data_IF_300553103165
#
_entry.id   IF_300553103165
#
_cell.length_a   1.000
_cell.length_b   1.000
_cell.length_c   1.000
_cell.angle_alpha   90.00
_cell.angle_beta   90.00
_cell.angle_gamma   90.00
#
_symmetry.space_group_name_H-M   'P 1'
#
loop_
_entity.id
_entity.type
_entity.pdbx_description
1 polymer ?
#
# COMPACT_ATOMS: atom_id res chain seq x y z
N UNK A 1 -6.01 11.27 -18.99
CA UNK A 1 -5.45 12.82 -19.11
C UNK A 1 -5.61 13.20 -20.51
N UNK A 2 -5.73 14.38 -20.38
CA UNK A 2 -5.61 15.14 -21.85
C UNK A 2 -4.48 16.11 -22.38
N UNK A 3 -4.07 16.18 -23.56
CA UNK A 3 -2.97 16.74 -23.68
C UNK A 3 -3.32 17.63 -24.94
N UNK A 4 -3.29 18.76 -24.75
CA UNK A 4 -3.51 19.92 -25.80
C UNK A 4 -1.87 20.81 -26.20
N UNK A 5 -1.70 20.48 -27.58
CA UNK A 5 -0.45 21.47 -28.04
C UNK A 5 -1.22 22.73 -27.84
N UNK A 6 -0.34 24.17 -27.56
CA UNK A 6 -0.11 25.37 -27.40
C UNK A 6 0.59 26.03 -28.60
N UNK A 7 0.71 27.13 -28.72
CA UNK A 7 1.88 28.17 -29.48
C UNK A 7 2.84 28.23 -28.61
N UNK A 8 3.17 28.03 -27.50
CA UNK A 8 4.12 28.26 -26.53
C UNK A 8 4.74 26.74 -25.83
N UNK A 9 3.83 25.78 -26.38
CA UNK A 9 4.46 24.53 -25.88
C UNK A 9 3.15 23.59 -25.53
N UNK A 10 2.92 22.92 -24.48
CA UNK A 10 1.85 21.66 -24.37
C UNK A 10 1.19 22.19 -22.30
N UNK A 11 -0.22 22.18 -23.13
CA UNK A 11 -1.06 22.15 -21.84
C UNK A 11 -2.03 20.23 -21.37
N UNK A 12 -0.94 19.85 -20.27
CA UNK A 12 -2.41 18.68 -20.73
C UNK A 12 -2.72 18.74 -18.82
N UNK A 13 -3.82 18.05 -18.91
CA UNK A 13 -4.94 18.31 -17.75
C UNK A 13 -4.92 16.83 -17.18
N UNK A 14 -5.16 16.47 -16.10
CA UNK A 14 -5.69 15.60 -15.45
C UNK A 14 -6.93 15.83 -14.48
N UNK A 15 -8.07 15.24 -14.28
CA UNK A 15 -9.43 15.44 -13.27
C UNK A 15 -8.92 14.77 -12.16
N UNK A 16 -9.00 14.89 -10.97
CA UNK A 16 -9.06 14.48 -10.09
C UNK A 16 -10.06 13.08 -9.59
N UNK A 17 -9.78 12.08 -8.85
CA UNK A 17 -10.81 11.58 -8.88
C UNK A 17 -12.28 11.89 -8.15
N UNK A 18 -13.00 11.74 -9.09
CA UNK A 18 -14.46 12.01 -8.65
C UNK A 18 -15.44 10.93 -7.80
N UNK A 19 -15.13 10.11 -7.94
CA UNK A 19 -15.48 8.63 -7.31
C UNK A 19 -15.15 8.88 -5.57
N UNK A 20 -14.17 8.98 -5.47
CA UNK A 20 -13.48 9.13 -3.90
C UNK A 20 -14.37 10.09 -4.09
N UNK A 21 -14.52 11.23 -4.53
CA UNK A 21 -14.84 12.70 -4.24
C UNK A 21 -16.35 12.43 -3.62
N UNK A 22 -16.97 11.80 -4.49
CA UNK A 22 -18.68 11.38 -4.10
C UNK A 22 -18.44 10.74 -2.81
N UNK A 23 -17.96 9.87 -2.91
CA UNK A 23 -17.66 8.42 -1.67
C UNK A 23 -17.39 9.65 -0.48
N UNK A 24 -16.62 10.84 -0.31
CA UNK A 24 -16.59 11.62 0.68
C UNK A 24 -17.02 12.34 1.30
N UNK A 25 -17.53 12.78 -0.22
CA UNK A 25 -18.97 13.92 0.37
C UNK A 25 -20.14 14.01 0.91
N UNK A 26 -20.32 11.90 0.54
CA UNK A 26 -21.49 11.94 1.46
C UNK A 26 -21.36 11.31 2.74
N UNK A 27 -20.26 10.69 3.11
CA UNK A 27 -19.48 10.68 4.45
C UNK A 27 -19.66 11.11 4.50
N UNK A 28 -19.03 12.76 4.58
CA UNK A 28 -19.07 14.20 5.06
C UNK A 28 -20.15 14.98 5.66
N UNK A 29 -20.93 14.52 4.66
CA UNK A 29 -22.70 14.81 4.73
C UNK A 29 -23.20 14.50 5.96
N UNK A 30 -22.90 13.04 6.57
CA UNK A 30 -23.56 12.17 7.29
C UNK A 30 -22.81 12.37 8.54
N UNK A 31 -21.53 12.44 8.40
CA UNK A 31 -20.82 12.99 9.62
C UNK A 31 -20.99 14.25 9.88
N UNK A 32 -21.06 15.50 9.30
CA UNK A 32 -21.58 16.71 9.54
C UNK A 32 -22.94 16.63 10.33
N UNK A 33 -23.92 16.21 9.11
CA UNK A 33 -25.30 16.22 9.89
C UNK A 33 -25.21 15.64 11.67
N UNK A 34 -24.84 14.12 11.90
CA UNK A 34 -24.96 13.87 12.93
C UNK A 34 -24.37 14.45 14.19
N UNK A 35 -22.88 14.62 14.09
CA UNK A 35 -22.48 15.93 14.92
C UNK A 35 -23.13 16.86 15.02
N UNK A 36 -24.01 17.92 14.04
CA UNK A 36 -24.57 18.95 14.31
C UNK A 36 -25.45 18.37 15.30
N UNK A 37 -26.15 17.28 14.76
CA UNK A 37 -27.73 17.13 15.72
C UNK A 37 -26.91 16.55 16.85
N UNK A 38 -26.21 16.20 17.35
CA UNK A 38 -25.52 16.00 19.01
C UNK A 38 -25.22 17.57 19.57
N UNK A 39 -24.66 18.23 18.83
CA UNK A 39 -24.64 19.81 18.86
C UNK A 39 -25.82 20.34 19.31
N UNK A 40 -27.05 20.14 18.49
CA UNK A 40 -28.80 20.99 18.84
C UNK A 40 -28.98 20.15 19.93
N UNK A 41 -29.01 19.02 20.03
CA UNK A 41 -29.51 18.20 21.34
C UNK A 41 -28.82 18.73 22.98
N UNK A 42 -26.95 18.98 22.99
CA UNK A 42 -26.47 19.27 23.85
C UNK A 42 -27.28 20.51 24.02
N UNK A 43 -26.90 21.90 23.09
CA UNK A 43 -27.26 22.79 22.92
C UNK A 43 -29.32 23.40 23.39
N UNK A 44 -30.11 22.59 23.44
CA UNK A 44 -31.29 22.42 23.60
C UNK A 44 -31.66 22.10 25.38
N UNK A 45 -31.06 20.90 25.66
CA UNK A 45 -30.55 20.55 27.26
C UNK A 45 -30.38 21.85 28.40
N UNK A 46 -29.22 22.71 27.30
CA UNK A 46 -28.80 23.32 28.07
C UNK A 46 -29.50 25.24 28.32
N UNK A 47 -30.72 25.18 28.32
CA UNK A 47 -31.03 26.48 28.26
C UNK A 47 -31.21 27.51 29.27
N UNK A 48 -31.21 26.42 30.65
CA UNK A 48 -31.57 26.92 31.89
C UNK A 48 -30.76 27.20 32.75
N UNK A 49 -29.55 26.61 33.01
CA UNK A 49 -28.35 26.37 32.94
C UNK A 49 -26.98 26.17 33.34
N UNK A 50 -26.03 26.83 32.36
CA UNK A 50 -24.96 26.42 31.75
C UNK A 50 -24.15 26.00 32.94
N UNK A 51 -23.33 25.52 33.07
CA UNK A 51 -22.54 24.70 33.99
C UNK A 51 -20.78 24.47 33.28
N UNK A 52 -19.80 24.52 33.84
CA UNK A 52 -18.62 24.40 33.06
C UNK A 52 -18.95 22.92 32.49
N UNK A 53 -19.07 21.68 33.43
CA UNK A 53 -18.97 20.23 32.97
C UNK A 53 -20.15 19.86 31.66
N UNK A 54 -20.62 20.87 31.00
CA UNK A 54 -21.46 20.98 29.85
C UNK A 54 -20.66 21.52 28.59
N UNK A 55 -19.14 22.04 28.80
CA UNK A 55 -18.45 22.52 27.78
C UNK A 55 -18.07 21.41 26.87
N UNK A 56 -17.60 20.31 27.74
CA UNK A 56 -17.54 19.26 26.17
C UNK A 56 -18.47 18.42 25.41
N UNK A 57 -19.44 18.57 26.02
CA UNK A 57 -20.73 18.32 25.44
C UNK A 57 -21.08 19.59 23.92
N UNK A 58 -20.69 20.38 24.00
CA UNK A 58 -20.53 21.47 22.57
C UNK A 58 -19.02 21.30 22.17
N UNK A 59 -18.10 21.25 22.96
CA UNK A 59 -16.46 21.54 21.93
C UNK A 59 -16.49 20.02 21.30
N UNK A 60 -17.03 19.26 21.99
CA UNK A 60 -16.59 18.09 21.26
C UNK A 60 -17.09 17.41 19.45
N UNK A 61 -18.80 17.92 19.57
CA UNK A 61 -19.50 17.77 18.87
C UNK A 61 -18.81 18.85 17.92
N UNK A 62 -18.68 20.02 18.13
CA UNK A 62 -18.19 20.93 17.30
C UNK A 62 -17.02 20.75 16.84
N UNK A 63 -15.84 20.34 17.45
CA UNK A 63 -14.99 19.84 16.66
C UNK A 63 -15.05 18.75 15.74
N UNK A 64 -15.90 17.87 15.50
CA UNK A 64 -16.32 16.59 14.51
C UNK A 64 -17.27 17.48 13.68
N UNK A 65 -17.71 18.50 14.06
CA UNK A 65 -18.65 19.34 12.35
C UNK A 65 -17.36 20.09 11.67
N UNK A 66 -15.91 20.34 12.65
CA UNK A 66 -14.98 20.68 11.43
C UNK A 66 -14.31 20.08 11.01
N UNK A 67 -14.13 18.69 11.43
CA UNK A 67 -13.36 17.79 10.75
C UNK A 67 -14.34 17.36 9.53
N UNK A 68 -15.63 17.45 9.84
CA UNK A 68 -16.71 17.22 8.91
C UNK A 68 -16.83 18.43 6.99
N UNK A 69 -16.16 19.34 8.01
CA UNK A 69 -16.51 20.20 7.24
C UNK A 69 -14.81 20.59 6.24
N UNK A 70 -14.33 19.32 6.39
CA UNK A 70 -12.84 19.48 6.06
C UNK A 70 -13.01 18.44 5.10
N UNK A 71 -13.56 17.66 5.43
CA UNK A 71 -14.00 16.13 4.56
C UNK A 71 -14.64 16.60 3.64
N UNK A 72 -16.23 17.44 3.95
CA UNK A 72 -16.80 17.99 2.15
C UNK A 72 -15.59 19.17 1.90
N UNK A 73 -15.15 20.04 2.13
CA UNK A 73 -13.89 20.49 1.16
C UNK A 73 -13.06 19.36 0.56
N UNK A 74 -12.48 18.64 1.05
CA UNK A 74 -11.65 17.57 0.56
C UNK A 74 -12.12 16.86 -0.59
N UNK A 75 -13.62 16.27 -0.50
CA UNK A 75 -14.58 16.20 -1.35
C UNK A 75 -14.66 17.10 -2.64
N UNK A 76 -15.50 18.14 -2.33
CA UNK A 76 -15.21 19.15 -3.41
C UNK A 76 -13.80 19.56 -4.20
N UNK A 77 -12.87 19.38 -3.76
CA UNK A 77 -11.85 19.47 -4.49
C UNK A 77 -11.59 18.03 -5.43
N UNK A 78 -11.82 16.68 -4.68
CA UNK A 78 -11.54 15.84 -5.73
C UNK A 78 -12.60 15.76 -6.82
N UNK A 79 -13.82 16.51 -6.76
CA UNK A 79 -14.95 16.41 -7.68
C UNK A 79 -14.18 17.27 -8.69
N UNK A 80 -14.42 18.36 -8.02
CA UNK A 80 -13.96 19.32 -9.26
C UNK A 80 -12.81 19.64 -9.37
N UNK A 81 -12.01 19.87 -8.68
CA UNK A 81 -10.22 20.00 -9.11
C UNK A 81 -9.69 19.26 -10.56
N UNK A 82 -9.20 20.05 -11.28
CA UNK A 82 -8.32 19.57 -12.66
C UNK A 82 -7.11 19.99 -11.94
N UNK A 83 -6.03 18.90 -12.14
CA UNK A 83 -4.54 19.62 -12.08
C UNK A 83 -4.15 19.69 -13.48
N UNK A 84 -3.48 21.10 -13.79
CA UNK A 84 -3.08 21.55 -15.22
C UNK A 84 -1.50 21.75 -15.09
N UNK A 85 -0.85 20.88 -15.82
CA UNK A 85 0.31 20.99 -16.29
C UNK A 85 0.75 22.18 -17.44
N UNK A 86 1.48 23.05 -17.28
CA UNK A 86 1.66 23.67 -18.72
C UNK A 86 3.33 23.65 -18.75
N UNK A 87 3.53 22.97 -19.69
CA UNK A 87 4.91 22.96 -20.27
C UNK A 87 5.41 23.81 -21.63
N UNK A 88 6.38 24.82 -20.97
CA UNK A 88 6.88 26.15 -21.66
C UNK A 88 8.36 25.70 -21.48
N UNK A 89 9.16 26.39 -23.16
CA UNK A 89 10.51 26.52 -23.45
C UNK A 89 11.33 26.33 -22.26
N UNK A 90 10.65 27.23 -21.33
CA UNK A 90 11.74 27.53 -19.92
C UNK A 90 11.41 26.75 -18.67
N UNK A 91 9.68 27.06 -18.51
CA UNK A 91 9.10 26.43 -17.27
C UNK A 91 8.01 25.47 -17.74
N UNK A 92 8.24 24.15 -16.57
CA UNK A 92 6.45 23.64 -15.99
C UNK A 92 5.93 24.37 -14.90
N UNK A 93 4.74 24.60 -15.20
CA UNK A 93 3.79 25.34 -14.62
C UNK A 93 3.23 24.18 -14.05
N UNK A 94 3.14 24.06 -12.94
CA UNK A 94 2.11 23.02 -11.87
C UNK A 94 0.84 23.97 -11.30
N UNK A 95 -0.51 23.55 -11.63
CA UNK A 95 -1.47 24.18 -11.19
C UNK A 95 -2.61 23.18 -11.06
N UNK A 96 -3.49 23.84 -9.85
CA UNK A 96 -4.38 22.53 -9.66
C UNK A 96 -5.94 23.90 -8.74
N UNK A 97 -7.01 23.64 -10.14
CA UNK A 97 -8.26 24.10 -9.67
C UNK A 97 -9.38 23.61 -9.91
N UNK A 98 -10.83 24.17 -9.69
CA UNK A 98 -10.95 25.78 -9.40
C UNK A 98 -10.76 26.15 -7.52
N UNK A 99 -10.74 24.80 -7.31
CA UNK A 99 -10.91 25.19 -5.49
C UNK A 99 -9.33 25.15 -5.40
N UNK A 100 -9.34 26.19 -4.22
CA UNK A 100 -7.09 26.11 -4.15
C UNK A 100 -6.71 25.56 -3.00
N UNK A 101 -6.15 23.87 -3.62
CA UNK A 101 -5.88 23.07 -2.47
C UNK A 101 -4.08 23.04 -2.74
N UNK A 102 -3.66 23.34 -4.15
CA UNK A 102 -2.38 23.18 -3.59
C UNK A 102 -2.05 25.24 -4.10
N UNK A 103 -0.85 25.26 -3.76
CA UNK A 103 0.16 26.64 -4.30
C UNK A 103 0.50 26.35 -5.80
N UNK A 104 0.24 27.25 -6.93
CA UNK A 104 0.95 26.93 -8.05
C UNK A 104 2.87 26.27 -8.16
N UNK A 105 3.28 25.34 -8.53
CA UNK A 105 4.61 25.26 -8.30
C UNK A 105 5.13 25.17 -9.84
N UNK A 106 5.78 25.92 -9.98
CA UNK A 106 6.81 26.62 -10.75
C UNK A 106 8.37 25.49 -10.85
N UNK A 107 8.32 25.15 -11.91
CA UNK A 107 10.15 24.30 -11.77
C UNK A 107 10.57 24.84 -13.48
N UNK A 108 11.95 25.43 -13.23
CA UNK A 108 12.79 25.87 -14.54
C UNK A 108 13.49 24.52 -14.99
N UNK A 109 13.00 25.25 -16.24
CA UNK A 109 14.23 23.92 -17.43
C UNK A 109 15.57 23.70 -16.77
N UNK A 110 16.11 24.64 -16.28
CA UNK A 110 17.27 24.59 -15.96
C UNK A 110 17.50 23.94 -14.68
N UNK A 111 16.52 23.57 -13.77
CA UNK A 111 16.59 22.85 -12.36
C UNK A 111 16.36 21.19 -12.58
N UNK A 112 16.39 21.26 -13.58
CA UNK A 112 15.77 19.54 -14.26
C UNK A 112 16.80 19.21 -14.73
N UNK A 113 17.24 17.73 -14.10
CA UNK A 113 18.41 17.33 -14.84
C UNK A 113 17.67 15.93 -15.85
N UNK A 114 16.63 15.64 -15.02
CA UNK A 114 16.01 14.26 -15.82
C UNK A 114 14.16 14.10 -15.53
N UNK A 115 13.41 13.58 -15.58
CA UNK A 115 12.06 13.16 -15.78
C UNK A 115 11.91 11.79 -15.44
N UNK A 116 11.50 10.70 -14.35
CA UNK A 116 11.73 10.03 -14.11
C UNK A 116 10.36 9.14 -13.76
N UNK A 117 10.21 7.82 -13.46
CA UNK A 117 8.91 7.55 -12.74
C UNK A 117 8.92 6.51 -11.79
N UNK A 118 8.38 6.66 -10.57
CA UNK A 118 8.59 5.93 -9.26
C UNK A 118 7.50 5.03 -9.12
N UNK A 119 7.87 3.83 -9.13
CA UNK A 119 6.67 3.13 -8.46
C UNK A 119 6.38 3.63 -6.65
N UNK A 120 4.64 3.83 -6.76
CA UNK A 120 4.28 4.09 -5.59
C UNK A 120 3.73 2.85 -4.96
N UNK A 121 4.31 1.48 -5.35
CA UNK A 121 3.82 0.13 -4.58
C UNK A 121 4.73 -0.01 -3.32
N UNK A 122 4.99 1.14 -2.94
CA UNK A 122 5.86 0.75 -1.82
C UNK A 122 4.70 1.38 -0.58
N UNK A 123 3.78 2.17 -1.39
CA UNK A 123 2.39 2.53 -0.75
C UNK A 123 0.78 1.80 -1.02
N UNK A 124 0.72 0.75 -1.11
CA UNK A 124 -0.66 -0.20 -1.90
C UNK A 124 -1.26 0.58 -3.12
N UNK A 125 -1.02 1.39 -3.38
CA UNK A 125 -1.55 2.14 -4.67
C UNK A 125 -1.16 1.87 -6.07
N UNK A 126 -2.25 1.26 -6.70
CA UNK A 126 -1.59 0.76 -8.30
C UNK A 126 -1.17 2.19 -9.18
N UNK A 127 -0.81 3.53 -8.42
CA UNK A 127 -0.40 4.85 -9.07
C UNK A 127 1.34 4.44 -9.08
N UNK A 128 1.21 5.26 -10.34
CA UNK A 128 3.01 5.73 -10.11
C UNK A 128 2.99 7.47 -9.86
N UNK A 129 4.13 7.92 -9.44
CA UNK A 129 4.51 9.14 -9.00
C UNK A 129 5.24 9.85 -9.96
N UNK A 130 5.36 10.41 -10.64
CA UNK A 130 6.51 10.74 -11.46
C UNK A 130 7.27 11.92 -11.08
N UNK A 131 8.84 11.89 -10.56
CA UNK A 131 9.27 12.58 -10.17
C UNK A 131 10.46 13.03 -11.16
N UNK A 132 11.48 14.22 -10.66
CA UNK A 132 12.42 14.87 -11.32
C UNK A 132 14.02 14.60 -10.38
N UNK A 133 14.49 14.42 -11.17
CA UNK A 133 16.17 14.87 -10.32
C UNK A 133 16.45 16.24 -10.40
N UNK A 134 17.15 17.01 -9.45
CA UNK A 134 17.51 18.43 -9.61
C UNK A 134 18.54 18.27 -9.95
N UNK A 135 19.47 19.77 -10.68
CA UNK A 135 20.75 19.97 -10.73
C UNK A 135 21.75 19.13 -9.41
N UNK A 136 21.27 19.38 -7.89
CA UNK A 136 21.78 18.66 -6.65
C UNK A 136 21.99 16.91 -7.13
N UNK A 137 21.33 16.46 -7.59
CA UNK A 137 20.48 15.20 -7.82
C UNK A 137 19.47 14.79 -6.85
N UNK A 138 19.20 15.38 -6.28
CA UNK A 138 18.10 15.27 -5.47
C UNK A 138 16.75 14.66 -5.74
N UNK A 139 16.22 13.94 -5.38
CA UNK A 139 14.67 13.79 -5.89
C UNK A 139 13.79 14.64 -5.74
N UNK A 140 13.09 15.09 -6.75
CA UNK A 140 11.32 16.02 -6.38
C UNK A 140 10.37 15.44 -6.83
N UNK A 141 9.15 15.56 -6.44
CA UNK A 141 7.87 15.03 -6.92
C UNK A 141 7.27 15.87 -7.93
N UNK A 142 6.92 15.66 -8.47
CA UNK A 142 6.14 16.69 -10.02
C UNK A 142 5.10 17.23 -9.15
N UNK A 143 4.35 16.74 -8.86
CA UNK A 143 3.05 17.53 -8.31
C UNK A 143 2.97 17.02 -6.84
N UNK A 144 3.95 17.09 -5.80
CA UNK A 144 4.25 17.37 -4.30
C UNK A 144 4.44 16.38 -3.47
N UNK A 145 4.77 16.36 -2.22
CA UNK A 145 4.38 15.75 -1.31
C UNK A 145 3.19 16.52 -0.33
N UNK A 146 1.77 15.77 -0.52
CA UNK A 146 1.02 16.76 0.25
C UNK A 146 0.61 15.72 1.31
N UNK A 147 0.71 16.04 2.86
CA UNK A 147 0.42 15.24 4.27
C UNK A 147 0.26 13.69 4.31
N UNK A 148 1.24 12.98 3.33
CA UNK A 148 0.94 11.69 3.44
C UNK A 148 -0.11 11.28 2.78
N UNK A 149 -0.83 11.95 2.49
CA UNK A 149 -2.35 11.96 1.66
C UNK A 149 -2.00 11.10 0.48
N UNK A 150 -2.51 10.06 -0.28
CA UNK A 150 -2.39 10.12 -1.76
C UNK A 150 -2.79 11.19 -2.76
N UNK A 151 -1.45 10.99 -3.21
CA UNK A 151 -1.73 12.71 -4.82
C UNK A 151 -3.22 12.51 -5.37
N UNK A 152 -4.14 13.26 -5.50
CA UNK A 152 -5.16 13.24 -5.50
C UNK A 152 -5.25 12.76 -7.44
N UNK A 153 -3.78 13.47 -7.63
CA UNK A 153 -3.54 13.03 -9.39
C UNK A 153 -2.85 11.68 -9.53
N UNK A 154 -3.88 9.90 -9.52
CA UNK A 154 -3.04 9.30 -10.03
C UNK A 154 -2.95 9.36 -11.47
N UNK A 155 -2.18 9.11 -11.90
CA UNK A 155 -1.47 8.70 -12.87
C UNK A 155 -1.26 7.08 -13.50
N UNK A 156 -1.94 6.17 -14.49
CA UNK A 156 -1.49 5.09 -14.94
C UNK A 156 0.26 5.16 -15.21
N UNK A 157 0.73 4.04 -15.41
CA UNK A 157 1.52 3.70 -15.61
C UNK A 157 2.15 4.53 -17.15
N UNK A 158 0.85 3.87 -18.04
CA UNK A 158 1.12 4.39 -19.52
C UNK A 158 1.17 5.84 -19.25
N UNK A 159 0.26 6.50 -18.65
CA UNK A 159 0.03 8.05 -18.58
C UNK A 159 1.24 8.67 -17.97
N UNK A 160 1.76 8.01 -17.13
CA UNK A 160 3.08 8.70 -16.36
C UNK A 160 4.33 8.54 -17.81
N UNK A 161 4.52 7.12 -18.72
CA UNK A 161 5.49 7.32 -19.15
C UNK A 161 5.17 8.15 -20.48
N UNK A 162 3.73 8.52 -20.85
CA UNK A 162 3.68 9.88 -21.93
C UNK A 162 3.99 11.25 -21.05
N UNK A 163 3.72 11.31 -20.24
CA UNK A 163 3.91 12.38 -19.96
C UNK A 163 5.36 12.79 -19.62
N UNK A 164 6.08 11.52 -19.10
CA UNK A 164 7.61 11.65 -19.06
C UNK A 164 8.40 11.91 -20.31
N UNK A 165 8.24 11.11 -21.09
CA UNK A 165 8.39 11.22 -22.57
C UNK A 165 8.24 12.84 -23.03
N UNK A 166 7.03 12.73 -23.29
CA UNK A 166 6.55 14.57 -23.73
C UNK A 166 7.27 15.62 -22.96
N UNK A 167 7.70 15.71 -21.71
CA UNK A 167 8.51 16.58 -21.42
C UNK A 167 10.04 16.38 -21.64
N UNK A 168 10.32 14.86 -21.50
CA UNK A 168 12.28 15.04 -21.91
C UNK A 168 12.20 15.60 -23.38
N UNK A 169 11.31 14.65 -24.47
CA UNK A 169 11.37 15.15 -26.02
C UNK A 169 11.41 17.10 -25.99
N UNK A 170 10.35 17.76 -25.48
CA UNK A 170 10.15 19.14 -25.44
C UNK A 170 11.19 19.71 -25.41
N UNK A 171 11.82 19.49 -23.97
CA UNK A 171 12.91 20.02 -23.81
C UNK A 171 14.40 19.31 -23.69
N UNK A 172 14.20 18.76 -24.39
CA UNK A 172 15.61 17.80 -25.33
C UNK A 172 16.50 17.14 -24.21
N UNK A 173 15.75 16.95 -22.99
CA UNK A 173 16.12 16.28 -21.86
C UNK A 173 17.19 14.92 -22.38
N UNK A 174 18.24 14.08 -22.32
CA UNK A 174 18.67 12.98 -23.02
C UNK A 174 17.98 11.87 -21.41
N UNK A 175 17.79 11.45 -22.04
CA UNK A 175 16.92 9.93 -21.22
C UNK A 175 18.19 9.29 -20.56
N UNK A 176 18.16 8.61 -19.24
CA UNK A 176 19.52 8.11 -18.63
C UNK A 176 18.76 7.08 -17.21
N UNK A 177 19.47 5.93 -17.46
CA UNK A 177 19.05 4.95 -16.39
C UNK A 177 18.84 5.59 -14.43
N UNK A 178 17.82 5.94 -14.03
CA UNK A 178 17.80 6.51 -13.11
C UNK A 178 17.78 5.20 -11.70
N UNK A 179 18.48 5.29 -10.81
CA UNK A 179 18.42 4.15 -9.48
C UNK A 179 16.97 4.07 -9.01
N UNK A 180 16.21 3.19 -9.01
CA UNK A 180 14.89 2.63 -8.76
C UNK A 180 13.34 3.12 -10.02
N UNK A 181 13.89 3.68 -10.88
CA UNK A 181 13.07 3.79 -11.85
C UNK A 181 12.16 2.48 -12.99
N UNK A 182 11.25 2.85 -12.53
CA UNK A 182 10.18 1.92 -13.07
C UNK A 182 10.79 1.42 -14.52
N UNK A 183 10.77 0.28 -15.13
CA UNK A 183 11.50 0.03 -16.33
C UNK A 183 10.20 0.51 -17.68
N UNK A 184 11.02 1.36 -18.68
CA UNK A 184 10.36 1.87 -19.45
C UNK A 184 9.30 0.53 -20.55
N UNK A 185 8.24 0.22 -20.51
CA UNK A 185 7.57 -0.75 -21.22
C UNK A 185 7.81 0.09 -22.85
N UNK A 186 8.98 -0.57 -23.83
CA UNK A 186 9.34 -0.96 -24.87
C UNK A 186 8.50 -1.40 -25.53
N UNK A 187 7.28 -0.84 -26.42
CA UNK A 187 6.34 -1.39 -27.33
C UNK A 187 6.25 -2.43 -28.19
N UNK A 188 8.13 -2.11 -28.94
CA UNK A 188 8.22 -2.93 -30.00
C UNK A 188 9.15 -3.95 -29.46
N UNK A 189 9.50 -4.72 -27.90
CA UNK A 189 9.60 -5.45 -27.71
C UNK A 189 8.19 -6.40 -27.67
N UNK A 190 7.48 -7.19 -28.75
CA UNK A 190 6.88 -7.90 -29.16
C UNK A 190 7.63 -8.97 -28.35
N UNK A 191 6.93 -9.67 -27.61
CA UNK A 191 7.15 -10.99 -26.86
C UNK A 191 7.77 -11.62 -28.32
N UNK A 192 9.18 -11.56 -28.15
CA UNK A 192 10.03 -12.55 -28.89
C UNK A 192 9.50 -13.96 -28.08
N UNK A 193 8.80 -14.45 -28.47
CA UNK A 193 8.41 -15.91 -27.90
C UNK A 193 9.51 -16.72 -27.74
N UNK A 194 10.13 -16.57 -26.18
CA UNK A 194 11.59 -17.37 -25.67
C UNK A 194 11.16 -18.55 -26.38
N UNK A 195 12.06 -19.04 -27.91
CA UNK A 195 12.26 -20.26 -28.43
C UNK A 195 11.78 -21.00 -27.32
N UNK A 196 10.88 -22.24 -26.72
CA UNK A 196 10.79 -23.41 -26.39
C UNK A 196 12.33 -24.13 -26.88
N UNK A 197 12.68 -24.36 -25.72
CA UNK A 197 13.90 -24.61 -26.01
C UNK A 197 13.52 -26.28 -26.07
N UNK A 198 12.99 -26.65 -27.13
CA UNK A 198 13.19 -27.92 -27.53
C UNK A 198 14.17 -28.89 -27.27
N UNK A 199 14.57 -29.90 -26.26
CA UNK A 199 15.17 -30.73 -25.79
C UNK A 199 15.86 -31.19 -27.22
N UNK A 200 16.61 -31.70 -28.01
CA UNK A 200 17.48 -32.00 -29.00
C UNK A 200 18.27 -32.98 -28.33
N UNK A 201 18.72 -34.27 -28.53
CA UNK A 201 19.32 -35.21 -27.84
C UNK A 201 20.33 -35.51 -27.96
N UNK A 202 20.98 -35.94 -27.57
CA UNK A 202 22.48 -36.65 -27.67
C UNK A 202 24.03 -36.18 -28.64
N UNK A 203 24.80 -35.88 -27.63
CA UNK A 203 26.40 -36.82 -27.85
C UNK A 203 27.38 -36.12 -28.53
N UNK A 204 27.83 -36.68 -27.04
CA UNK A 204 29.32 -36.36 -26.92
C UNK A 204 30.67 -35.33 -26.93
N UNK A 205 31.85 -35.55 -26.48
CA UNK A 205 33.17 -34.57 -25.92
C UNK A 205 33.10 -33.78 -25.60
N UNK A 206 33.36 -33.58 -24.34
CA UNK A 206 33.43 -32.42 -23.23
C UNK A 206 35.11 -31.90 -23.66
N UNK A 207 34.98 -30.44 -23.26
CA UNK A 207 35.76 -29.64 -22.79
C UNK A 207 36.32 -29.67 -20.99
N UNK A 208 37.27 -29.78 -21.00
CA UNK A 208 37.93 -29.80 -19.48
C UNK A 208 37.29 -28.48 -18.47
N UNK A 209 36.50 -28.59 -17.19
CA UNK A 209 36.04 -27.73 -16.74
C UNK A 209 37.01 -27.16 -16.08
N UNK A 210 37.22 -25.77 -16.20
CA UNK A 210 38.28 -25.16 -15.39
C UNK A 210 37.39 -24.69 -14.87
N UNK A 211 37.62 -24.91 -13.49
CA UNK A 211 36.66 -24.80 -12.06
C UNK A 211 36.96 -23.08 -11.95
N UNK A 212 35.51 -22.65 -12.58
CA UNK A 212 35.24 -20.94 -12.01
C UNK A 212 35.09 -20.66 -10.90
N UNK A 213 34.52 -20.19 -10.12
CA UNK A 213 33.52 -19.48 -9.22
C UNK A 213 32.73 -20.46 -7.97
N UNK A 214 33.57 -20.21 -6.97
CA UNK A 214 33.62 -20.72 -5.71
C UNK A 214 31.77 -20.17 -5.47
N UNK A 215 31.20 -20.76 -4.60
CA UNK A 215 29.16 -19.99 -3.93
C UNK A 215 29.40 -19.25 -3.46
N UNK A 216 29.12 -17.79 -3.57
CA UNK A 216 28.88 -16.66 -3.81
C UNK A 216 29.08 -16.49 -2.67
N UNK A 217 29.98 -15.85 -1.75
CA UNK A 217 30.48 -15.61 -0.27
C UNK A 217 28.96 -15.40 0.42
N UNK A 218 29.01 -16.34 1.37
CA UNK A 218 28.04 -15.74 2.42
C UNK A 218 28.05 -14.08 2.98
N UNK A 219 29.62 -13.35 2.40
CA UNK A 219 29.28 -11.94 2.68
C UNK A 219 28.87 -11.32 1.79
N UNK A 220 28.42 -11.61 0.72
CA UNK A 220 28.06 -11.00 -0.40
C UNK A 220 26.27 -11.04 -0.52
N UNK A 221 26.34 -11.98 0.12
CA UNK A 221 24.77 -12.26 0.73
C UNK A 221 24.60 -11.32 1.75
N UNK A 222 25.25 -10.99 3.02
CA UNK A 222 25.36 -10.28 3.80
C UNK A 222 24.98 -8.55 3.53
N UNK A 223 25.95 -8.06 2.72
CA UNK A 223 26.21 -7.15 1.74
C UNK A 223 24.27 -6.53 1.17
N UNK A 224 24.29 -7.74 0.08
CA UNK A 224 22.74 -7.85 -0.05
C UNK A 224 21.33 -7.69 1.03
N UNK A 225 21.97 -8.35 2.03
CA UNK A 225 21.10 -8.65 3.68
C UNK A 225 21.09 -7.37 4.34
N UNK A 226 22.31 -5.76 4.18
CA UNK A 226 21.96 -4.66 4.66
C UNK A 226 21.26 -3.96 3.85
N UNK A 227 20.77 -4.13 2.93
CA UNK A 227 19.53 -3.78 2.33
C UNK A 227 17.80 -3.90 2.70
N UNK A 228 18.01 -4.40 4.05
CA UNK A 228 16.54 -5.07 4.37
C UNK A 228 15.64 -4.21 4.52
N UNK A 229 14.61 -5.13 3.99
CA UNK A 229 13.10 -4.12 4.62
C UNK A 229 13.08 -4.48 6.21
N UNK A 230 12.85 -3.33 6.46
CA UNK A 230 13.19 -3.17 8.08
C UNK A 230 12.22 -4.48 8.94
N UNK A 231 11.34 -5.62 8.67
CA UNK A 231 10.67 -6.32 8.69
C UNK A 231 10.79 -7.59 8.98
N UNK A 232 12.20 -8.36 8.57
CA UNK A 232 12.21 -9.79 8.37
C UNK A 232 13.56 -9.88 9.52
N UNK A 233 13.54 -10.55 9.97
CA UNK A 233 14.41 -10.99 10.93
C UNK A 233 15.11 -12.26 10.91
N UNK A 234 16.33 -12.94 10.05
CA UNK A 234 17.13 -14.14 10.26
C UNK A 234 17.96 -14.65 10.84
N UNK A 235 17.46 -15.84 11.72
CA UNK A 235 18.11 -16.45 12.18
C UNK A 235 18.54 -18.28 11.62
N UNK A 236 19.58 -18.40 11.60
CA UNK A 236 20.47 -19.95 11.27
C UNK A 236 20.98 -20.22 12.62
N UNK A 237 20.12 -21.79 13.09
CA UNK A 237 20.76 -22.33 13.84
C UNK A 237 20.92 -23.69 13.68
N UNK A 238 21.58 -24.62 14.35
CA UNK A 238 21.92 -26.38 14.26
C UNK A 238 20.24 -26.64 14.29
N UNK A 239 19.34 -26.30 14.01
CA UNK A 239 17.85 -27.06 14.11
C UNK A 239 17.74 -26.43 12.55
N UNK A 240 18.28 -25.47 11.90
CA UNK A 240 17.44 -25.21 10.87
C UNK A 240 17.30 -23.52 10.57
N UNK A 241 16.27 -23.54 9.29
CA UNK A 241 16.49 -21.91 9.11
C UNK A 241 15.06 -21.18 10.23
N UNK A 242 14.97 -20.31 10.76
CA UNK A 242 14.06 -19.21 11.82
C UNK A 242 14.03 -17.73 11.03
N UNK A 243 12.95 -17.93 10.71
CA UNK A 243 12.64 -16.43 10.09
C UNK A 243 10.93 -15.71 10.72
N UNK A 244 10.90 -14.60 11.29
CA UNK A 244 10.18 -13.71 11.61
C UNK A 244 10.03 -12.45 11.06
N UNK A 245 8.90 -12.52 10.34
CA UNK A 245 8.17 -10.54 9.25
C UNK A 245 7.31 -10.37 10.40
N UNK A 246 7.71 -9.21 10.59
CA UNK A 246 6.20 -8.62 11.44
C UNK A 246 5.78 -7.71 10.32
N UNK A 247 4.40 -7.61 11.21
CA UNK A 247 3.21 -7.28 9.42
C UNK A 247 3.22 -5.97 9.98
N UNK A 248 3.83 -5.21 10.56
CA UNK A 248 4.14 -3.58 10.95
C UNK A 248 3.72 -2.89 9.60
N UNK A 249 2.83 -1.67 9.85
CA UNK A 249 2.30 -0.68 9.06
C UNK A 249 1.92 0.19 9.93
N UNK A 250 2.47 1.81 9.38
CA UNK A 250 2.33 2.68 10.42
C UNK A 250 0.48 2.89 10.13
N UNK A 251 -0.23 2.68 9.24
CA UNK A 251 -1.38 2.61 9.32
C UNK A 251 -2.01 2.04 10.30
N UNK A 252 -1.58 0.83 11.11
CA UNK A 252 -1.81 -0.08 11.89
C UNK A 252 -1.77 1.04 13.31
N UNK A 253 -1.52 1.93 13.24
CA UNK A 253 -0.77 2.72 14.57
C UNK A 253 -2.18 3.89 14.74
N UNK A 254 -2.44 4.58 13.45
CA UNK A 254 -3.39 5.54 13.66
C UNK A 254 -4.98 4.78 13.54
N UNK A 255 -4.99 3.45 12.91
CA UNK A 255 -6.57 3.01 13.13
C UNK A 255 -6.64 2.59 14.42
N UNK A 256 -5.67 1.93 15.19
CA UNK A 256 -5.51 2.02 16.71
C UNK A 256 -5.99 2.78 17.72
N UNK A 257 -5.81 3.96 17.41
CA UNK A 257 -5.55 5.02 18.08
C UNK A 257 -7.23 6.07 18.02
N UNK A 258 -7.42 5.96 16.40
CA UNK A 258 -8.92 6.26 15.73
C UNK A 258 -9.57 5.05 16.78
N UNK A 259 -9.62 4.40 16.32
CA UNK A 259 -10.80 2.85 16.97
C UNK A 259 -10.57 3.02 18.41
N UNK A 260 -10.10 3.43 19.30
CA UNK A 260 -10.21 3.43 20.30
C UNK A 260 -10.97 4.61 21.07
N UNK A 261 -10.50 5.77 20.32
CA UNK A 261 -11.20 7.27 20.42
C UNK A 261 -12.43 7.25 19.70
N UNK A 262 -12.70 6.24 18.80
CA UNK A 262 -13.99 6.10 18.26
C UNK A 262 -14.96 5.58 19.31
N UNK A 263 -14.47 3.64 19.80
CA UNK A 263 -15.17 3.36 20.11
C UNK A 263 -15.39 3.92 21.87
N UNK A 264 -14.85 4.92 22.38
CA UNK A 264 -14.69 4.96 23.95
C UNK A 264 -16.06 5.99 23.49
N UNK A 265 -15.87 6.86 22.45
CA UNK A 265 -17.06 8.12 22.56
C UNK A 265 -18.03 7.46 21.96
N UNK A 266 -18.15 6.77 21.07
CA UNK A 266 -19.57 6.11 20.65
C UNK A 266 -20.27 4.93 21.55
N UNK A 267 -19.50 4.30 22.64
CA UNK A 267 -19.24 3.54 23.55
C UNK A 267 -20.31 4.34 24.90
N UNK A 268 -19.33 4.96 25.08
CA UNK A 268 -20.08 6.03 26.61
C UNK A 268 -21.61 7.16 25.79
N UNK A 269 -21.64 7.11 24.72
CA UNK A 269 -22.51 7.89 24.12
C UNK A 269 -24.12 7.06 24.72
N UNK A 270 -23.40 5.48 23.68
CA UNK A 270 -24.73 4.65 23.67
C UNK A 270 -24.94 4.20 25.15
N UNK A 271 -24.15 4.05 26.22
CA UNK A 271 -24.25 3.74 27.29
C UNK A 271 -25.34 4.90 28.16
N UNK A 272 -24.80 5.96 27.88
CA UNK A 272 -25.45 6.95 28.74
C UNK A 272 -27.18 7.56 27.87
N UNK A 273 -27.32 6.83 26.60
CA UNK A 273 -28.77 6.73 26.20
C UNK A 273 -29.43 5.64 26.50
N UNK A 274 -28.79 4.52 27.03
CA UNK A 274 -29.20 3.22 27.86
C UNK A 274 -29.76 3.86 28.77
N UNK A 275 -29.27 4.20 29.44
CA UNK A 275 -29.58 5.03 31.49
C UNK A 275 -30.83 5.67 30.88
N UNK A 276 -30.55 6.74 29.72
CA UNK A 276 -31.87 7.49 30.03
C UNK A 276 -32.97 6.52 29.31
N UNK A 277 -32.70 5.55 28.22
CA UNK A 277 -33.86 4.75 28.36
C UNK A 277 -34.75 3.38 28.90
N UNK A 278 -33.98 3.45 30.21
CA UNK A 278 -33.98 3.06 31.62
C UNK A 278 -35.37 3.72 32.49
N UNK A 279 -34.88 5.10 32.58
CA UNK A 279 -35.81 6.15 32.64
C UNK A 279 -36.83 6.31 32.59
N UNK A 280 -36.74 6.53 31.05
CA UNK A 280 -38.02 6.66 30.24
C UNK A 280 -38.40 5.40 28.86
N UNK A 281 -39.07 4.93 28.30
CA UNK A 281 -38.66 4.04 27.59
C UNK A 281 -39.79 4.60 26.23
N UNK A 282 -38.49 5.24 25.59
CA UNK A 282 -39.43 5.93 24.37
C UNK A 282 -38.23 4.72 23.27
N UNK A 283 -38.88 4.77 22.37
CA UNK A 283 -38.63 3.72 20.67
C UNK A 283 -37.44 4.40 20.53
N UNK A 284 -37.51 5.90 20.66
CA UNK A 284 -36.28 6.61 19.64
C UNK A 284 -35.27 6.35 20.45
N UNK A 285 -35.19 6.43 21.57
CA UNK A 285 -34.00 6.66 22.81
C UNK A 285 -33.55 4.44 21.75
N UNK A 286 -34.46 3.70 21.86
CA UNK A 286 -33.55 2.64 21.66
C UNK A 286 -33.34 2.26 20.33
N UNK A 287 -33.87 2.81 19.29
CA UNK A 287 -33.51 3.11 18.03
C UNK A 287 -32.12 3.39 17.75
N UNK A 288 -31.93 4.87 18.93
CA UNK A 288 -30.55 5.51 18.51
C UNK A 288 -29.58 4.79 19.63
N UNK A 289 -29.69 4.01 20.46
CA UNK A 289 -28.58 2.88 20.84
C UNK A 289 -28.84 2.04 19.63
N UNK A 290 -29.30 1.35 19.26
CA UNK A 290 -29.03 -0.23 18.42
C UNK A 290 -28.22 0.89 17.03
N UNK A 291 -28.02 1.77 16.65
CA UNK A 291 -27.61 2.66 15.69
C UNK A 291 -26.40 2.68 16.40
N UNK A 292 -25.96 3.11 17.68
CA UNK A 292 -24.72 3.73 17.84
C UNK A 292 -23.96 2.40 18.08
N UNK A 293 -24.79 1.04 18.65
CA UNK A 293 -24.03 0.12 18.64
C UNK A 293 -23.59 -0.87 17.36
N UNK A 294 -23.88 -0.34 16.41
CA UNK A 294 -23.34 -0.59 14.72
C UNK A 294 -21.59 -0.43 14.91
N UNK A 295 -21.67 1.35 15.41
CA UNK A 295 -20.51 1.83 15.21
C UNK A 295 -19.60 1.68 16.30
N UNK A 296 -19.78 1.25 17.56
CA UNK A 296 -18.92 0.47 18.18
C UNK A 296 -18.49 -0.83 17.64
N UNK A 297 -19.44 -1.67 17.29
CA UNK A 297 -18.78 -3.02 16.36
C UNK A 297 -17.68 -2.78 15.69
N UNK A 298 -17.94 -1.56 14.48
CA UNK A 298 -17.37 -1.09 13.55
C UNK A 298 -16.29 -0.67 14.05
N UNK A 299 -15.95 -0.10 15.02
CA UNK A 299 -14.98 0.18 16.06
C UNK A 299 -14.07 -0.61 16.59
N UNK A 300 -14.87 -1.83 17.54
CA UNK A 300 -14.43 -2.71 17.58
C UNK A 300 -13.32 -3.53 16.88
N UNK A 301 -13.97 -3.56 15.63
CA UNK A 301 -13.46 -4.57 14.53
C UNK A 301 -12.19 -4.45 14.01
N UNK A 302 -12.24 -2.49 14.02
CA UNK A 302 -11.17 -1.79 13.14
C UNK A 302 -9.86 -1.72 14.38
N UNK A 303 -10.31 -1.50 16.00
CA UNK A 303 -9.27 -1.96 16.82
C UNK A 303 -8.56 -2.97 16.61
N UNK A 304 -9.59 -4.28 16.24
CA UNK A 304 -8.98 -6.35 16.70
C UNK A 304 -7.91 -5.50 15.40
N UNK A 305 -8.59 -5.42 13.98
CA UNK A 305 -7.62 -5.08 12.73
C UNK A 305 -6.02 -4.43 13.17
N UNK A 306 -6.43 -3.56 13.35
CA UNK A 306 -5.34 -2.66 14.02
C UNK A 306 -4.35 -3.50 15.32
N UNK A 307 -4.86 -4.01 16.21
CA UNK A 307 -4.12 -4.93 16.72
C UNK A 307 -2.90 -6.30 16.57
N UNK A 308 -3.70 -6.43 15.28
CA UNK A 308 -3.46 -7.79 14.76
C UNK A 308 -2.32 -6.67 13.57
N UNK A 309 -2.33 -5.75 12.85
CA UNK A 309 -1.59 -5.50 12.20
C UNK A 309 -0.46 -4.71 12.65
N UNK A 310 -0.51 -4.50 14.33
CA UNK A 310 0.93 -4.12 14.58
C UNK A 310 1.12 -4.94 15.64
N UNK A 311 0.56 -5.98 15.73
CA UNK A 311 1.84 -7.14 16.73
C UNK A 311 1.84 -8.17 16.46
N UNK A 312 1.04 -8.49 15.46
CA UNK A 312 1.20 -9.87 14.26
C UNK A 312 2.53 -10.10 13.66
N UNK A 313 3.27 -11.14 14.09
CA UNK A 313 4.20 -11.35 12.99
C UNK A 313 4.11 -13.09 12.63
N UNK A 314 4.84 -13.15 11.21
CA UNK A 314 5.03 -14.48 10.72
C UNK A 314 6.22 -15.22 11.05
N UNK A 315 5.73 -15.98 11.54
CA UNK A 315 7.64 -16.96 12.25
C UNK A 315 7.61 -18.27 11.36
N UNK A 316 8.71 -18.18 10.55
CA UNK A 316 8.65 -19.33 9.28
C UNK A 316 10.21 -20.52 10.43
N UNK A 317 9.60 -21.82 10.21
CA UNK A 317 10.62 -23.02 10.79
C UNK A 317 10.61 -23.79 9.91
N UNK A 318 11.68 -23.58 9.35
CA UNK A 318 12.61 -24.55 8.60
C UNK A 318 13.44 -25.81 9.25
N UNK A 319 12.96 -26.49 9.56
CA UNK A 319 13.88 -27.95 10.51
C UNK A 319 14.13 -28.83 9.36
N UNK A 320 14.90 -30.04 10.09
CA UNK A 320 15.35 -31.69 9.22
C UNK A 320 14.04 -31.88 8.87
N UNK A 321 12.93 -31.79 10.06
CA UNK A 321 11.24 -32.44 9.36
C UNK A 321 10.70 -32.23 8.93
N UNK A 322 10.27 -30.99 9.57
CA UNK A 322 8.84 -29.70 8.60
C UNK A 322 9.83 -28.77 8.45
N UNK A 323 8.59 -27.96 7.46
CA UNK A 323 8.52 -26.34 7.20
C UNK A 323 7.41 -26.11 8.31
N UNK A 324 7.31 -25.01 8.83
CA UNK A 324 6.02 -24.81 9.78
C UNK A 324 5.83 -23.23 9.40
N UNK A 325 4.95 -22.91 9.50
CA UNK A 325 4.48 -21.69 9.40
C UNK A 325 3.22 -21.16 10.35
N UNK A 326 3.65 -20.39 11.33
CA UNK A 326 2.64 -19.88 12.45
C UNK A 326 2.48 -18.45 12.46
N UNK A 327 1.57 -17.84 13.03
CA UNK A 327 0.84 -16.20 13.04
C UNK A 327 1.32 -16.42 14.63
N UNK A 328 1.85 -15.31 15.22
CA UNK A 328 1.91 -14.94 16.72
C UNK A 328 1.80 -13.40 16.65
N UNK A 329 1.04 -12.85 17.40
CA UNK A 329 0.53 -13.81 18.63
C UNK A 329 -1.05 -13.80 18.13
N UNK A 330 -1.68 -13.14 17.73
CA UNK A 330 -3.09 -13.74 16.98
C UNK A 330 -2.92 -15.10 15.83
N UNK A 331 -4.19 -15.69 16.09
CA UNK A 331 -4.35 -16.61 15.11
C UNK A 331 -4.80 -16.39 13.88
N UNK A 332 -3.99 -15.65 13.13
CA UNK A 332 -4.70 -15.26 11.88
C UNK A 332 -4.38 -16.29 10.49
N UNK A 333 -5.08 -16.86 9.81
CA UNK A 333 -4.82 -17.66 8.81
C UNK A 333 -4.88 -19.04 9.05
N UNK A 334 -4.03 -20.20 8.21
CA UNK A 334 -4.53 -21.28 8.57
C UNK A 334 -2.49 -22.04 9.03
N UNK A 335 -2.68 -22.76 9.76
CA UNK A 335 -0.98 -23.66 10.41
C UNK A 335 -0.70 -23.94 9.24
N UNK A 336 0.00 -23.84 8.43
CA UNK A 336 0.96 -24.42 7.44
C UNK A 336 1.89 -25.54 8.35
N UNK A 337 2.12 -27.26 7.99
CA UNK A 337 3.14 -27.96 8.68
C UNK A 337 3.12 -28.84 7.50
N UNK A 338 4.43 -28.74 6.84
CA UNK A 338 4.90 -29.63 5.50
C UNK A 338 6.47 -30.35 6.16
N UNK A 339 6.25 -31.78 5.69
CA UNK A 339 7.70 -32.66 5.99
C UNK A 339 8.58 -32.05 4.86
N UNK A 340 9.82 -32.01 5.33
CA UNK A 340 10.50 -31.30 4.50
C UNK A 340 10.59 -32.05 3.22
N UNK A 341 10.80 -33.57 3.44
CA UNK A 341 11.05 -34.55 1.89
C UNK A 341 9.77 -34.43 1.04
N UNK A 342 8.33 -33.78 1.74
CA UNK A 342 7.57 -33.94 0.72
C UNK A 342 7.76 -32.27 -0.39
N UNK A 343 8.60 -31.61 0.32
CA UNK A 343 9.62 -30.05 -0.23
C UNK A 343 10.17 -30.22 -1.68
N UNK A 344 9.74 -29.86 -2.83
CA UNK A 344 10.39 -29.70 -4.15
C UNK A 344 11.88 -28.76 -3.46
N UNK A 345 10.79 -27.38 -4.08
CA UNK A 345 11.41 -26.56 -3.88
C UNK A 345 10.62 -25.16 -3.46
N UNK A 346 11.16 -23.92 -3.07
CA UNK A 346 10.02 -22.93 -3.27
C UNK A 346 10.02 -21.87 -4.28
N UNK A 347 8.79 -21.34 -4.70
CA UNK A 347 8.80 -20.61 -6.21
C UNK A 347 7.87 -19.62 -5.02
N UNK A 348 8.14 -18.33 -6.41
CA UNK A 348 6.54 -17.30 -5.90
C UNK A 348 6.31 -17.04 -7.48
N UNK A 349 4.78 -17.03 -7.75
CA UNK A 349 4.09 -16.76 -8.85
C UNK A 349 3.67 -15.17 -9.39
N UNK A 350 3.86 -14.61 -9.74
CA UNK A 350 3.22 -12.87 -10.26
C UNK A 350 1.86 -13.33 -10.49
N UNK A 351 1.27 -13.43 -9.76
CA UNK A 351 -0.43 -13.86 -9.63
C UNK A 351 -1.15 -12.33 -10.27
N UNK A 352 -1.68 -11.77 -11.32
CA UNK A 352 -2.53 -10.77 -11.53
C UNK A 352 -3.85 -11.41 -11.41
N UNK A 353 -4.52 -10.74 -9.73
CA UNK A 353 -5.25 -10.26 -9.37
C UNK A 353 -6.48 -9.59 -10.16
N UNK A 354 -7.30 -9.66 -10.70
CA UNK A 354 -8.44 -8.76 -11.49
C UNK A 354 -9.89 -8.45 -10.88
N UNK A 355 -9.89 -7.48 -10.44
CA UNK A 355 -10.68 -7.50 -9.99
C UNK A 355 -11.68 -6.28 -10.34
N UNK A 356 -12.69 -7.30 -10.90
CA UNK A 356 -14.35 -6.49 -11.80
C UNK A 356 -14.88 -5.65 -10.67
N UNK A 357 -15.12 -4.41 -11.22
CA UNK A 357 -16.17 -3.31 -10.42
C UNK A 357 -16.63 -2.61 -11.30
N UNK A 358 -17.89 -2.94 -11.43
CA UNK A 358 -18.88 -1.76 -12.27
C UNK A 358 -18.22 -1.63 -13.72
N UNK A 359 -17.82 -2.56 -14.31
CA UNK A 359 -17.18 -2.41 -15.84
C UNK A 359 -15.81 -1.63 -16.02
N UNK A 360 -15.51 -1.63 -14.82
CA UNK A 360 -13.70 -1.27 -15.10
C UNK A 360 -13.21 -2.83 -13.93
N UNK A 361 -11.80 -3.42 -14.71
CA UNK A 361 -10.69 -4.26 -14.69
C UNK A 361 -9.98 -3.49 -13.69
N UNK A 362 -9.55 -3.55 -12.63
CA UNK A 362 -8.46 -3.26 -12.10
C UNK A 362 -7.58 -4.42 -11.77
N UNK A 363 -6.48 -4.73 -12.16
CA UNK A 363 -5.34 -5.56 -12.22
C UNK A 363 -4.51 -5.36 -11.20
N UNK A 364 -4.10 -6.01 -10.08
CA UNK A 364 -3.62 -5.89 -8.84
C UNK A 364 -2.10 -7.26 -8.85
N UNK A 365 -0.92 -6.79 -9.02
CA UNK A 365 -0.42 -7.84 -9.09
C UNK A 365 0.31 -7.87 -7.73
N UNK A 366 -0.11 -9.54 -7.24
CA UNK A 366 0.39 -9.77 -6.47
C UNK A 366 1.85 -11.31 -6.11
N UNK A 367 2.40 -11.15 -5.48
CA UNK A 367 3.62 -12.28 -5.78
C UNK A 367 3.50 -13.25 -4.51
N UNK A 368 2.51 -14.12 -4.57
CA UNK A 368 2.48 -14.80 -3.06
C UNK A 368 3.36 -15.79 -3.63
N UNK A 369 4.04 -16.61 -2.03
CA UNK A 369 5.09 -17.49 -2.22
C UNK A 369 4.49 -18.78 -2.02
N UNK A 370 4.93 -19.85 -3.15
CA UNK A 370 3.87 -20.89 -2.87
C UNK A 370 4.72 -22.19 -2.70
N UNK A 371 4.69 -23.50 -2.62
CA UNK A 371 5.77 -24.26 -2.38
C UNK A 371 5.28 -25.24 -3.36
N UNK A 372 6.07 -25.56 -3.97
CA UNK A 372 6.21 -26.96 -4.94
C UNK A 372 6.61 -28.19 -4.07
N UNK A 373 5.23 -28.95 -4.07
CA UNK A 373 5.66 -30.56 -3.49
C UNK A 373 6.18 -31.45 -4.76
N UNK A 374 6.86 -32.66 -3.91
CA UNK A 374 7.39 -33.74 -4.83
C UNK A 374 6.18 -34.35 -5.47
N UNK A 375 5.34 -34.20 -4.95
CA UNK A 375 3.89 -34.75 -5.34
C UNK A 375 3.23 -33.95 -6.89
N UNK A 376 4.13 -32.80 -6.97
CA UNK A 376 3.24 -31.98 -8.24
C UNK A 376 2.55 -30.63 -7.96
N UNK A 377 2.07 -31.18 -6.32
CA UNK A 377 1.06 -30.32 -5.91
C UNK A 377 1.87 -28.91 -5.50
N UNK A 378 0.73 -27.85 -5.80
CA UNK A 378 1.52 -26.21 -5.53
C UNK A 378 1.00 -25.71 -4.02
N UNK A 379 1.59 -25.58 -2.96
CA UNK A 379 0.54 -24.94 -2.22
C UNK A 379 0.59 -23.82 -1.67
N UNK A 380 0.37 -22.52 -2.05
CA UNK A 380 0.13 -21.53 -1.36
C UNK A 380 0.51 -21.25 0.09
N UNK A 381 1.87 -20.18 0.03
CA UNK A 381 2.23 -20.63 2.06
C UNK A 381 1.26 -18.97 2.42
N UNK A 382 0.85 -18.06 2.00
CA UNK A 382 0.12 -17.06 2.42
C UNK A 382 -1.12 -16.65 1.15
N UNK A 383 -2.21 -16.23 1.91
CA UNK A 383 -3.39 -15.21 0.74
C UNK A 383 -2.62 -14.05 1.23
N UNK A 384 -2.03 -13.59 -0.21
CA UNK A 384 -1.67 -12.23 -0.33
C UNK A 384 -2.72 -10.89 0.47
N UNK A 385 -3.51 -11.06 0.44
CA UNK A 385 -4.51 -10.41 1.68
C UNK A 385 -4.22 -10.08 2.85
N UNK A 386 -3.38 -10.74 3.77
CA UNK A 386 -2.92 -11.07 5.23
C UNK A 386 -1.64 -10.35 5.03
N UNK A 387 -0.36 -10.24 4.25
CA UNK A 387 1.01 -10.18 4.13
C UNK A 387 1.32 -9.04 2.84
N UNK A 388 1.14 -7.63 3.18
CA UNK A 388 1.56 -7.19 2.06
C UNK A 388 3.17 -7.65 1.22
N UNK A 389 3.71 -8.52 0.77
CA UNK A 389 5.33 -8.71 0.48
C UNK A 389 5.38 -8.15 -0.97
N UNK A 390 6.57 -7.30 -0.89
CA UNK A 390 6.95 -6.60 -1.95
C UNK A 390 7.53 -7.69 -2.77
N UNK A 391 7.55 -7.52 -4.33
CA UNK A 391 8.10 -8.52 -5.43
C UNK A 391 9.57 -8.86 -4.88
N UNK A 392 10.32 -7.88 -4.28
CA UNK A 392 12.12 -7.87 -3.84
C UNK A 392 11.99 -8.88 -2.34
N UNK A 393 11.02 -8.87 -1.64
CA UNK A 393 10.96 -9.67 -0.92
C UNK A 393 10.32 -10.78 -0.92
N UNK A 394 9.28 -11.20 -1.89
CA UNK A 394 9.25 -12.61 -1.71
C UNK A 394 10.34 -12.98 -2.71
N UNK A 395 10.95 -12.50 -3.42
CA UNK A 395 12.42 -12.82 -4.09
C UNK A 395 13.32 -13.76 -3.09
N UNK A 396 13.71 -12.55 -1.97
CA UNK A 396 14.71 -12.33 -1.27
C UNK A 396 14.20 -13.81 -0.43
N UNK A 397 12.34 -14.05 0.20
CA UNK A 397 12.31 -15.23 0.75
C UNK A 397 12.78 -16.79 0.11
N UNK A 398 12.20 -16.63 -1.27
CA UNK A 398 12.28 -17.87 -1.86
C UNK A 398 14.14 -18.34 -1.45
N UNK A 399 14.69 -17.26 -2.15
CA UNK A 399 15.98 -17.68 -2.24
C UNK A 399 16.63 -18.01 -1.02
N UNK A 400 16.26 -17.46 -0.09
CA UNK A 400 16.48 -18.09 1.89
C UNK A 400 16.10 -19.16 2.01
N UNK A 401 14.90 -19.47 1.75
CA UNK A 401 13.98 -20.80 1.93
C UNK A 401 14.66 -21.97 0.82
N UNK A 402 15.15 -21.37 -0.06
CA UNK A 402 15.85 -22.87 -1.40
C UNK A 402 16.94 -22.83 -0.92
N UNK A 403 17.70 -21.91 -0.44
CA UNK A 403 19.41 -22.02 0.11
C UNK A 403 19.24 -22.75 1.73
N UNK A 404 18.25 -22.59 2.47
CA UNK A 404 18.21 -23.49 3.79
C UNK A 404 17.92 -24.74 3.24
N UNK A 405 16.61 -25.24 2.59
CA UNK A 405 16.43 -26.48 1.75
C UNK A 405 17.68 -27.15 1.75
N UNK A 406 18.36 -26.96 0.80
CA UNK A 406 19.52 -27.02 0.13
C UNK A 406 20.70 -27.74 1.23
N UNK A 407 20.72 -26.70 2.33
CA UNK A 407 21.73 -26.84 3.27
C UNK A 407 21.13 -28.26 4.42
N UNK A 408 20.13 -28.38 4.37
CA UNK A 408 19.38 -29.44 5.47
C UNK A 408 19.12 -31.09 4.82
N UNK A 409 18.84 -30.41 3.22
CA UNK A 409 19.28 -32.16 2.84
C UNK A 409 20.73 -32.01 2.42
N UNK A 410 21.72 -31.57 2.34
CA UNK A 410 22.90 -32.03 2.45
C UNK A 410 23.74 -32.97 3.45
N UNK A 411 23.41 -32.07 4.55
CA UNK A 411 23.23 -33.12 5.74
C UNK A 411 22.86 -34.69 5.80
N UNK A 412 21.71 -34.92 5.21
CA UNK A 412 21.32 -36.18 4.94
C UNK A 412 22.63 -37.17 4.34
N UNK A 413 23.25 -36.54 3.49
CA UNK A 413 24.46 -37.45 2.42
C UNK A 413 25.66 -37.92 3.59
N UNK A 414 25.82 -36.94 4.80
CA UNK A 414 27.13 -37.04 5.75
C UNK A 414 27.02 -37.96 7.18
N UNK A 415 25.32 -38.24 7.25
CA UNK A 415 25.29 -39.06 8.04
C UNK A 415 24.69 -40.62 7.87
#
# INVERSE_FOLDING_TARGET
MNIQKTNEGYLISNPWSRFTGIGLLIFGLIWTSFSSFFLYIANSQLKDKFSALDLPFIIMPSFFILIGIGLLYIALGNILNTTKLQLSKDELLISSGPIPFFKKKRIWKNQVQQIFIIDSAKRNSNGVLPAYLNQDGQRQYLFGQTFSLPNPCFLTVEEAQTLEELIEDFWGIQDAPVKDELPKHSPNTAIEEFPYFLEEDASEKGPEMESANSPQSFSELQKLLKARPNSILTDFNQDGLFLVKSWYNPIGYFLFVFGLIWTGITGNIAFFLFQLYLEDKHIITLFAIAFLMIFVAVGLWLLRRALINLVNSSQFQLNTDFFSLRHRPFRTGKKIRIPIQDIEYWDFVEEKKEYKRKGRTRTELIYPISVQLRNGERQQLFDASLLSISQEESEYLVQVFNSALQQVRGNEHEF
#
